data_IF_982811329454
#
_entry.id   IF_982811329454
#
_cell.length_a   1.000
_cell.length_b   1.000
_cell.length_c   1.000
_cell.angle_alpha   90.00
_cell.angle_beta   90.00
_cell.angle_gamma   90.00
#
_symmetry.space_group_name_H-M   'P 1'
#
loop_
_entity.id
_entity.type
_entity.pdbx_description
1 polymer ?
#
# COMPACT_ATOMS: atom_id res chain seq x y z
N UNK A 1 -47.07 -85.08 -11.13
CA UNK A 1 -47.68 -84.80 -9.44
C UNK A 1 -46.13 -84.71 -9.45
N UNK A 2 -45.31 -83.32 -9.05
CA UNK A 2 -44.57 -83.00 -8.24
C UNK A 2 -44.20 -81.79 -7.55
N UNK A 3 -44.32 -81.74 -6.32
CA UNK A 3 -44.27 -81.03 -4.92
C UNK A 3 -43.24 -81.39 -4.48
N UNK A 4 -41.88 -80.62 -5.02
CA UNK A 4 -41.13 -80.67 -3.90
C UNK A 4 -40.91 -80.29 -2.89
N UNK A 5 -40.12 -80.51 -2.03
CA UNK A 5 -40.49 -80.10 -0.56
C UNK A 5 -39.23 -79.23 -0.96
N UNK A 6 -39.67 -77.94 -0.02
CA UNK A 6 -38.77 -76.28 0.20
C UNK A 6 -37.73 -77.18 1.14
N UNK A 7 -36.69 -77.67 0.90
CA UNK A 7 -35.45 -78.01 1.22
C UNK A 7 -34.85 -76.66 2.33
N UNK A 8 -35.23 -77.26 3.88
CA UNK A 8 -34.99 -76.06 5.15
C UNK A 8 -33.82 -75.69 5.09
N UNK A 9 -32.78 -76.09 3.97
CA UNK A 9 -31.43 -75.67 3.66
C UNK A 9 -31.40 -74.02 3.37
N UNK A 10 -32.73 -73.86 2.66
CA UNK A 10 -33.34 -73.00 1.37
C UNK A 10 -33.66 -71.54 2.55
N UNK A 11 -34.71 -71.99 3.16
CA UNK A 11 -34.72 -70.98 4.18
C UNK A 11 -33.63 -70.35 5.26
N UNK A 12 -33.04 -70.97 5.69
CA UNK A 12 -31.63 -70.76 6.32
C UNK A 12 -30.95 -69.88 5.97
N UNK A 13 -30.53 -70.14 4.61
CA UNK A 13 -29.70 -69.63 3.30
C UNK A 13 -30.33 -68.40 3.71
N UNK A 14 -31.75 -67.96 3.06
CA UNK A 14 -32.36 -67.17 2.87
C UNK A 14 -32.16 -65.97 4.21
N UNK A 15 -32.39 -66.69 5.49
CA UNK A 15 -32.21 -65.82 6.91
C UNK A 15 -30.77 -65.20 6.73
N UNK A 16 -30.34 -66.03 6.62
CA UNK A 16 -28.89 -65.69 6.87
C UNK A 16 -27.95 -64.32 5.88
N UNK A 17 -28.50 -64.89 4.96
CA UNK A 17 -28.57 -63.13 3.82
C UNK A 17 -29.14 -62.24 4.40
N UNK A 18 -30.39 -62.15 5.09
CA UNK A 18 -31.45 -61.17 5.61
C UNK A 18 -30.65 -60.42 6.37
N UNK A 19 -30.35 -61.37 7.67
CA UNK A 19 -29.06 -61.06 8.84
C UNK A 19 -28.15 -60.23 8.05
N UNK A 20 -26.70 -60.77 7.23
CA UNK A 20 -25.80 -60.00 6.49
C UNK A 20 -26.32 -58.73 6.40
N UNK A 21 -26.97 -58.66 5.41
CA UNK A 21 -27.75 -57.45 4.93
C UNK A 21 -27.59 -56.61 6.12
N UNK A 22 -28.76 -56.69 7.21
CA UNK A 22 -29.04 -55.84 8.36
C UNK A 22 -27.84 -55.59 8.95
N UNK A 23 -27.04 -56.58 8.98
CA UNK A 23 -25.81 -56.24 10.10
C UNK A 23 -24.50 -55.15 9.22
N UNK A 24 -24.33 -55.55 7.59
CA UNK A 24 -24.15 -54.60 6.82
C UNK A 24 -24.29 -53.36 6.84
N UNK A 25 -25.95 -53.02 6.81
CA UNK A 25 -26.27 -51.92 6.86
C UNK A 25 -26.39 -51.30 8.41
N UNK A 26 -25.89 -51.81 9.31
CA UNK A 26 -26.05 -51.10 10.81
C UNK A 26 -24.39 -50.89 10.74
N UNK A 27 -23.49 -51.68 10.42
CA UNK A 27 -22.09 -51.72 10.61
C UNK A 27 -21.92 -51.56 9.60
N UNK A 28 -21.33 -50.07 8.80
CA UNK A 28 -20.30 -50.20 7.69
C UNK A 28 -19.13 -49.27 7.67
N UNK A 29 -18.90 -50.69 7.64
CA UNK A 29 -16.80 -50.39 8.06
C UNK A 29 -16.43 -50.35 6.77
N UNK A 30 -17.08 -49.71 5.44
CA UNK A 30 -16.60 -49.21 4.07
C UNK A 30 -16.92 -47.39 4.36
N UNK A 31 -17.83 -47.19 4.90
CA UNK A 31 -18.36 -45.49 4.68
C UNK A 31 -19.66 -45.59 3.10
N UNK A 32 -19.47 -46.57 2.12
CA UNK A 32 -19.93 -46.94 1.12
C UNK A 32 -21.56 -46.13 0.86
N UNK A 33 -22.36 -46.27 1.90
CA UNK A 33 -23.90 -46.00 2.09
C UNK A 33 -24.20 -44.59 2.84
N UNK A 34 -23.53 -43.67 3.45
CA UNK A 34 -23.32 -42.92 3.42
C UNK A 34 -23.50 -41.64 2.34
N UNK A 35 -24.95 -41.57 1.95
CA UNK A 35 -25.80 -40.34 1.04
C UNK A 35 -24.36 -39.29 1.17
N UNK A 36 -23.92 -38.64 0.14
CA UNK A 36 -22.89 -38.08 0.54
C UNK A 36 -23.96 -35.97 1.06
N UNK A 37 -24.47 -36.08 2.19
CA UNK A 37 -24.66 -34.18 2.73
C UNK A 37 -22.83 -34.34 2.96
N UNK A 38 -21.96 -33.56 1.62
CA UNK A 38 -21.30 -32.79 1.53
C UNK A 38 -21.04 -32.15 2.37
N UNK A 39 -20.88 -32.47 4.22
CA UNK A 39 -20.48 -31.94 5.44
C UNK A 39 -18.58 -31.15 5.00
N UNK A 40 -18.51 -30.13 4.75
CA UNK A 40 -17.45 -29.39 4.42
C UNK A 40 -16.08 -29.55 5.69
N UNK A 41 -16.14 -30.96 6.00
CA UNK A 41 -14.78 -31.03 6.67
C UNK A 41 -13.56 -30.37 6.40
N UNK A 42 -13.30 -30.21 5.30
CA UNK A 42 -12.02 -29.42 4.54
C UNK A 42 -11.71 -28.26 4.26
N UNK A 43 -11.89 -27.53 4.98
CA UNK A 43 -11.75 -25.99 4.78
C UNK A 43 -9.87 -25.81 5.16
N UNK A 44 -9.52 -26.54 6.04
CA UNK A 44 -8.11 -26.14 5.71
C UNK A 44 -7.11 -26.82 4.69
N UNK A 45 -7.60 -27.94 4.33
CA UNK A 45 -7.17 -28.66 2.87
C UNK A 45 -7.28 -27.79 1.63
N UNK A 46 -8.42 -27.44 1.57
CA UNK A 46 -8.29 -26.16 0.26
C UNK A 46 -8.20 -24.91 0.85
N UNK A 47 -7.60 -24.31 1.79
CA UNK A 47 -6.88 -23.51 2.28
C UNK A 47 -5.45 -23.53 1.73
N UNK A 48 -5.15 -24.66 1.72
CA UNK A 48 -3.39 -25.59 1.47
C UNK A 48 -3.64 -25.18 -0.12
N UNK A 49 -4.30 -25.62 -0.56
CA UNK A 49 -4.45 -25.75 -2.33
C UNK A 49 -4.23 -24.35 -2.87
N UNK A 50 -4.62 -23.71 -1.91
CA UNK A 50 -5.07 -21.78 -2.66
C UNK A 50 -3.77 -21.35 -2.09
N UNK A 51 -3.29 -21.55 -0.81
CA UNK A 51 -2.26 -20.41 -0.78
C UNK A 51 -0.64 -21.29 -1.39
N UNK A 52 -0.96 -22.60 -1.98
CA UNK A 52 -0.18 -23.38 -2.49
C UNK A 52 0.22 -23.09 -4.04
N UNK A 53 -0.52 -21.87 -4.36
CA UNK A 53 -0.62 -20.98 -6.08
C UNK A 53 0.04 -19.88 -5.43
N UNK A 54 0.80 -19.28 -4.08
CA UNK A 54 1.21 -18.36 -3.95
C UNK A 54 0.57 -17.11 -4.32
N UNK A 55 0.35 -16.82 -5.54
CA UNK A 55 0.18 -15.38 -6.39
C UNK A 55 -1.29 -15.80 -7.89
N UNK A 56 -2.04 -15.21 -7.69
CA UNK A 56 -3.47 -14.92 -8.81
C UNK A 56 -2.76 -14.63 -9.35
N UNK A 57 -2.37 -14.16 -10.68
CA UNK A 57 -2.19 -13.18 -11.78
C UNK A 57 -3.82 -13.43 -12.58
N UNK A 58 -4.46 -12.16 -12.30
CA UNK A 58 -5.96 -12.24 -12.99
C UNK A 58 -6.21 -11.31 -13.78
N UNK A 59 -5.29 -10.28 -14.20
CA UNK A 59 -5.62 -8.93 -15.08
C UNK A 59 -4.18 -8.61 -15.90
N UNK A 60 -4.03 -8.41 -16.92
CA UNK A 60 -2.91 -8.02 -17.32
C UNK A 60 -3.53 -6.81 -18.13
N UNK A 61 -2.54 -5.60 -18.31
CA UNK A 61 -2.23 -4.55 -18.88
C UNK A 61 -1.15 -4.30 -19.44
N UNK A 62 -1.13 -4.12 -20.93
CA UNK A 62 -0.30 -3.84 -22.21
C UNK A 62 -0.34 -2.29 -22.44
N UNK A 63 0.81 -1.77 -22.64
CA UNK A 63 0.37 0.00 -22.82
C UNK A 63 1.90 0.70 -23.01
N UNK A 64 1.63 1.45 -24.52
CA UNK A 64 2.82 2.46 -24.27
C UNK A 64 3.10 3.67 -23.61
N UNK A 65 3.81 4.34 -23.30
CA UNK A 65 4.40 5.31 -22.50
C UNK A 65 5.09 6.59 -22.86
N UNK A 66 5.45 7.55 -22.69
CA UNK A 66 5.89 8.59 -23.21
C UNK A 66 6.39 9.39 -22.28
N UNK A 67 7.54 9.68 -21.65
CA UNK A 67 8.27 10.54 -20.61
C UNK A 67 9.54 11.21 -21.06
N UNK A 68 9.73 12.41 -20.75
CA UNK A 68 10.71 13.08 -21.19
C UNK A 68 11.30 13.67 -19.94
N UNK A 69 12.85 13.99 -19.79
CA UNK A 69 13.54 14.57 -18.94
C UNK A 69 13.00 15.45 -18.12
N UNK A 70 12.16 16.60 -19.38
CA UNK A 70 11.83 17.92 -18.34
C UNK A 70 11.08 17.71 -18.34
N UNK A 71 9.93 16.47 -18.22
CA UNK A 71 8.71 16.04 -17.03
C UNK A 71 9.31 15.51 -16.26
N UNK A 72 10.41 14.49 -16.10
CA UNK A 72 11.07 14.31 -15.16
C UNK A 72 11.36 15.24 -13.47
N UNK A 73 12.18 15.90 -14.46
CA UNK A 73 12.61 17.44 -13.71
C UNK A 73 11.56 17.83 -13.04
N UNK A 74 10.47 17.97 -13.47
CA UNK A 74 8.84 19.06 -12.88
C UNK A 74 8.74 18.09 -11.40
N UNK A 75 8.21 17.00 -12.15
CA UNK A 75 7.81 15.94 -11.10
C UNK A 75 8.99 15.87 -9.66
N UNK A 76 9.74 16.06 -10.26
CA UNK A 76 11.18 15.90 -8.89
C UNK A 76 11.29 16.89 -8.28
N UNK A 77 11.00 17.92 -8.69
CA UNK A 77 10.87 19.54 -8.16
C UNK A 77 9.12 19.46 -7.12
N UNK A 78 8.14 19.41 -7.87
CA UNK A 78 7.25 19.38 -7.45
C UNK A 78 6.90 18.33 -6.28
N UNK A 79 8.18 17.48 -6.23
CA UNK A 79 8.04 16.71 -4.48
C UNK A 79 9.06 17.20 -3.72
N UNK A 80 9.88 17.68 -4.68
CA UNK A 80 11.08 18.20 -3.33
C UNK A 80 9.96 19.17 -2.98
N UNK A 81 9.71 20.22 -3.63
CA UNK A 81 8.83 21.51 -2.58
C UNK A 81 7.71 21.04 -1.61
N UNK A 82 6.81 19.57 -1.93
CA UNK A 82 5.67 18.96 -1.12
C UNK A 82 6.96 18.61 0.06
N UNK A 83 7.67 17.87 -0.25
CA UNK A 83 8.33 17.39 0.71
C UNK A 83 8.94 18.50 1.70
N UNK A 84 9.44 19.41 1.21
CA UNK A 84 9.99 21.12 2.36
C UNK A 84 8.88 21.35 2.63
N UNK A 85 7.73 21.58 2.38
CA UNK A 85 6.40 21.84 2.84
C UNK A 85 6.19 21.37 4.02
N UNK A 86 6.20 20.04 3.64
CA UNK A 86 6.06 19.34 5.05
C UNK A 86 6.75 19.29 6.00
N UNK A 87 8.54 19.47 5.92
CA UNK A 87 9.49 19.28 7.17
C UNK A 87 9.18 20.76 7.72
N UNK A 88 9.09 21.77 6.85
CA UNK A 88 9.65 23.21 7.27
C UNK A 88 7.99 23.51 8.55
N UNK A 89 6.69 22.75 8.15
CA UNK A 89 5.39 22.38 8.73
C UNK A 89 5.67 21.46 10.16
N UNK A 90 6.56 20.49 10.05
CA UNK A 90 7.07 20.04 10.68
C UNK A 90 7.73 20.74 11.96
N UNK A 91 8.79 21.27 11.73
CA UNK A 91 9.57 22.05 12.26
C UNK A 91 9.11 23.34 12.91
N UNK A 92 8.08 23.74 12.51
CA UNK A 92 7.36 25.12 12.68
C UNK A 92 6.03 24.67 14.19
N UNK A 93 5.29 23.38 13.64
CA UNK A 93 5.23 23.14 15.16
C UNK A 93 6.00 22.23 15.93
N UNK A 94 6.60 22.56 16.05
CA UNK A 94 7.68 21.94 17.19
C UNK A 94 8.37 22.82 17.79
N UNK A 95 8.95 23.75 16.94
CA UNK A 95 9.11 25.25 17.59
C UNK A 95 7.95 25.55 18.27
N UNK A 96 7.14 25.85 17.34
CA UNK A 96 5.74 26.49 18.36
C UNK A 96 5.14 25.83 19.67
N UNK A 97 5.44 24.63 19.86
CA UNK A 97 4.96 23.90 21.01
C UNK A 97 6.10 24.37 22.07
N UNK A 98 7.45 24.01 21.76
CA UNK A 98 8.50 24.38 22.27
C UNK A 98 8.33 26.14 23.05
N UNK A 99 7.77 26.68 22.32
CA UNK A 99 7.39 28.05 22.82
C UNK A 99 6.60 27.94 23.67
N UNK A 100 5.75 27.22 23.23
CA UNK A 100 4.11 27.55 24.45
C UNK A 100 4.87 26.54 25.73
N UNK A 101 5.88 25.65 25.58
CA UNK A 101 6.07 25.05 26.86
C UNK A 101 7.45 25.91 27.61
N UNK A 102 7.90 26.72 27.31
CA UNK A 102 8.70 27.36 27.94
C UNK A 102 8.19 29.01 28.38
N UNK A 103 6.26 29.31 28.03
CA UNK A 103 5.79 30.24 28.23
C UNK A 103 4.96 29.85 29.27
N UNK A 104 4.26 28.36 29.51
CA UNK A 104 4.15 27.66 31.00
C UNK A 104 4.90 27.20 31.81
N UNK A 105 6.24 27.66 31.89
CA UNK A 105 6.99 27.45 32.75
C UNK A 105 7.06 27.73 33.80
N UNK A 106 7.19 28.31 35.09
CA UNK A 106 7.40 29.12 36.32
C UNK A 106 8.30 30.20 35.83
N UNK A 107 7.66 31.10 35.70
CA UNK A 107 9.44 32.24 35.28
C UNK A 107 10.17 32.12 36.73
N UNK A 108 9.85 32.38 37.70
CA UNK A 108 10.97 32.56 38.95
C UNK A 108 11.75 31.63 38.45
N UNK A 109 11.77 30.40 38.03
CA UNK A 109 12.36 29.02 38.16
C UNK A 109 13.78 29.21 36.88
N UNK A 110 14.49 30.06 36.94
CA UNK A 110 15.26 30.50 35.96
C UNK A 110 16.17 28.76 35.17
N UNK A 111 15.99 27.73 35.95
CA UNK A 111 16.81 26.25 35.74
C UNK A 111 15.87 25.70 34.54
N UNK A 112 15.11 25.87 34.84
CA UNK A 112 13.53 25.34 34.17
C UNK A 112 13.50 25.92 32.87
N UNK A 113 13.40 26.82 32.85
CA UNK A 113 13.42 27.96 31.37
C UNK A 113 14.44 27.69 30.62
N UNK A 114 15.82 27.21 31.40
CA UNK A 114 17.08 27.18 30.31
C UNK A 114 16.93 25.55 29.97
N UNK A 115 16.29 24.63 30.66
CA UNK A 115 16.16 23.04 30.05
C UNK A 115 15.14 23.36 29.31
N UNK A 116 14.17 23.57 28.89
CA UNK A 116 13.20 23.77 27.79
C UNK A 116 13.77 24.27 26.93
N UNK A 117 14.70 25.27 26.89
CA UNK A 117 14.89 25.67 25.48
C UNK A 117 16.19 25.14 25.24
N UNK A 118 17.19 24.17 25.97
CA UNK A 118 17.89 23.26 25.57
C UNK A 118 17.09 22.14 24.69
N UNK A 119 15.99 21.49 25.64
CA UNK A 119 14.77 20.86 24.77
C UNK A 119 14.19 20.92 23.64
N UNK A 120 13.81 22.03 23.15
CA UNK A 120 13.73 22.91 21.71
C UNK A 120 14.58 22.99 20.80
N UNK A 121 15.90 23.16 21.32
CA UNK A 121 16.81 22.96 20.53
C UNK A 121 16.91 21.57 20.13
N UNK A 122 17.57 20.71 20.89
CA UNK A 122 17.64 19.63 20.56
C UNK A 122 16.54 18.82 20.05
N UNK A 123 15.15 18.94 19.92
CA UNK A 123 14.10 18.54 19.59
C UNK A 123 14.22 19.34 17.55
N UNK A 124 14.74 20.20 17.48
CA UNK A 124 14.95 20.46 16.14
C UNK A 124 16.42 20.50 15.57
N UNK A 125 17.16 19.72 15.83
CA UNK A 125 18.56 19.51 15.26
C UNK A 125 18.12 18.27 14.36
N UNK A 126 17.53 17.57 14.36
CA UNK A 126 17.39 16.53 13.73
C UNK A 126 16.81 16.92 12.55
N UNK A 127 16.27 17.88 12.28
CA UNK A 127 15.69 18.52 10.99
C UNK A 127 16.77 19.05 10.14
N UNK A 128 16.60 18.88 9.30
CA UNK A 128 17.98 19.37 8.05
C UNK A 128 17.49 20.89 8.13
N UNK A 129 16.07 21.70 7.64
CA UNK A 129 15.74 23.21 8.07
C UNK A 129 15.90 23.18 8.94
N UNK A 130 16.27 22.98 10.68
CA UNK A 130 16.51 24.09 11.45
C UNK A 130 16.90 24.82 11.93
N UNK A 131 18.32 24.85 11.31
CA UNK A 131 19.39 25.83 11.47
C UNK A 131 19.00 27.15 10.45
N UNK A 132 18.30 26.65 8.98
CA UNK A 132 18.02 28.06 8.40
C UNK A 132 16.41 28.55 9.48
N UNK A 133 15.75 28.13 10.04
CA UNK A 133 14.49 27.91 10.82
C UNK A 133 14.97 28.77 11.60
N UNK A 134 15.80 28.88 12.50
CA UNK A 134 16.57 29.51 13.79
C UNK A 134 17.40 30.40 13.45
N UNK A 135 18.19 30.70 12.18
CA UNK A 135 18.67 31.78 11.88
C UNK A 135 17.85 33.14 11.30
N UNK A 136 16.51 32.60 10.61
CA UNK A 136 15.89 33.46 10.23
C UNK A 136 15.10 34.29 11.55
N UNK A 137 14.69 33.31 12.65
CA UNK A 137 14.42 34.08 13.63
C UNK A 137 15.05 34.58 14.81
N UNK A 138 16.21 34.23 14.79
CA UNK A 138 17.38 34.91 14.93
C UNK A 138 17.50 35.97 14.88
N UNK A 139 17.64 36.36 13.78
CA UNK A 139 17.68 37.47 12.68
C UNK A 139 16.60 38.64 13.10
N UNK A 140 15.11 38.02 12.33
CA UNK A 140 14.00 39.36 13.06
C UNK A 140 14.02 39.68 14.71
N UNK A 141 15.00 38.76 15.45
CA UNK A 141 14.62 39.33 17.09
C UNK A 141 15.75 40.08 17.36
N UNK A 142 17.13 40.08 15.87
CA UNK A 142 18.73 41.04 16.18
C UNK A 142 19.47 39.88 16.66
N UNK A 143 20.35 39.94 15.78
CA UNK A 143 21.26 38.99 15.99
C UNK A 143 22.40 39.25 16.81
N UNK A 144 22.75 38.03 17.66
CA UNK A 144 23.39 38.06 19.02
C UNK A 144 21.95 38.62 20.38
N UNK A 145 21.08 39.12 20.38
CA UNK A 145 19.81 39.44 21.05
C UNK A 145 19.33 38.30 21.39
N UNK A 146 18.76 36.99 21.13
CA UNK A 146 18.68 35.90 21.35
C UNK A 146 19.62 35.41 22.77
N UNK A 147 21.15 34.69 22.89
CA UNK A 147 21.58 34.17 23.37
C UNK A 147 21.93 34.96 24.15
N UNK A 148 22.30 36.82 23.97
CA UNK A 148 22.60 37.69 25.11
C UNK A 148 20.80 38.25 25.62
N UNK A 149 19.91 37.91 25.10
CA UNK A 149 19.09 38.39 25.69
C UNK A 149 18.22 37.21 26.54
N UNK A 150 18.48 36.13 26.46
CA UNK A 150 18.58 34.59 27.21
C UNK A 150 19.50 34.80 28.36
N UNK A 151 20.67 34.83 28.10
CA UNK A 151 21.74 35.74 28.86
C UNK A 151 21.37 36.82 29.92
N UNK A 152 20.87 37.68 29.55
CA UNK A 152 20.09 39.13 30.08
C UNK A 152 18.59 39.11 30.79
N UNK A 153 18.04 38.06 30.09
CA UNK A 153 16.87 37.40 31.04
C UNK A 153 16.91 37.22 32.68
N UNK A 154 17.27 37.79 33.06
CA UNK A 154 17.37 37.40 34.87
C UNK A 154 16.28 38.84 35.34
N UNK A 155 16.01 39.37 34.98
CA UNK A 155 15.30 40.95 34.97
C UNK A 155 13.37 40.38 34.72
N UNK A 156 13.04 39.96 35.51
CA UNK A 156 11.30 39.07 35.79
C UNK A 156 10.54 40.01 34.91
N UNK A 157 10.46 41.09 34.65
CA UNK A 157 9.38 42.32 34.00
C UNK A 157 9.50 42.21 31.86
N UNK A 158 10.69 41.67 31.99
CA UNK A 158 10.48 41.80 30.58
C UNK A 158 10.89 40.59 29.99
N UNK A 159 10.77 39.57 30.38
CA UNK A 159 10.37 38.15 30.09
C UNK A 159 9.00 37.84 29.64
N UNK A 160 8.40 37.66 30.20
CA UNK A 160 6.77 37.85 30.33
C UNK A 160 6.84 38.79 29.19
N UNK A 161 6.54 39.89 28.97
CA UNK A 161 6.42 40.51 27.54
C UNK A 161 6.89 40.32 26.05
N UNK A 162 8.43 39.61 26.50
CA UNK A 162 8.95 39.23 25.20
C UNK A 162 8.13 38.06 24.50
N UNK A 163 7.95 36.84 25.23
CA UNK A 163 7.09 35.54 25.06
C UNK A 163 5.93 35.87 24.65
N UNK A 164 5.55 36.82 25.40
CA UNK A 164 3.70 37.25 24.75
C UNK A 164 3.69 38.10 23.99
N UNK A 165 5.43 38.85 23.35
CA UNK A 165 4.79 39.42 22.01
C UNK A 165 5.23 38.32 20.78
N UNK A 166 6.22 38.05 21.24
CA UNK A 166 5.97 36.41 20.28
C UNK A 166 5.31 35.54 19.68
N UNK A 167 4.13 35.33 21.18
CA UNK A 167 3.10 34.53 20.63
C UNK A 167 1.99 35.51 19.81
N UNK A 168 2.10 36.72 20.24
CA UNK A 168 0.94 37.67 19.86
C UNK A 168 0.90 38.31 18.87
N UNK A 169 2.32 38.62 17.76
CA UNK A 169 2.58 39.51 16.77
C UNK A 169 2.55 38.32 15.56
N UNK A 170 1.57 37.47 15.42
CA UNK A 170 1.34 36.77 14.12
C UNK A 170 3.08 36.19 13.82
N UNK A 171 4.08 35.95 14.42
CA UNK A 171 5.21 36.35 14.01
C UNK A 171 5.35 34.68 13.25
N UNK A 172 5.15 33.84 14.15
CA UNK A 172 5.13 32.17 13.54
C UNK A 172 4.77 32.17 11.76
N UNK A 173 3.72 32.69 11.31
CA UNK A 173 3.39 32.73 9.51
C UNK A 173 4.60 33.26 8.89
N UNK A 174 4.72 35.02 9.53
CA UNK A 174 5.89 35.73 8.24
C UNK A 174 7.50 34.19 8.63
N UNK A 175 7.72 34.49 9.62
CA UNK A 175 8.97 32.51 9.59
C UNK A 175 8.67 31.80 8.80
N UNK A 176 7.38 31.24 9.03
CA UNK A 176 7.45 30.06 8.02
C UNK A 176 7.55 30.30 6.70
N UNK A 177 6.61 31.36 6.38
CA UNK A 177 6.61 32.47 4.80
C UNK A 177 8.54 32.74 4.40
N UNK A 178 9.67 32.97 5.45
CA UNK A 178 10.59 33.65 4.66
C UNK A 178 11.97 32.36 4.89
N UNK A 179 11.40 31.41 5.28
CA UNK A 179 12.34 29.68 5.53
C UNK A 179 11.79 29.26 4.20
N UNK A 180 10.44 29.36 4.06
CA UNK A 180 9.83 28.45 2.59
C UNK A 180 9.99 29.13 1.49
N UNK A 181 10.52 30.62 1.44
CA UNK A 181 10.83 31.27 0.16
C UNK A 181 12.43 30.86 0.15
N UNK A 182 13.31 31.27 1.06
CA UNK A 182 14.36 30.96 0.92
C UNK A 182 14.89 29.26 0.23
N UNK A 183 14.19 28.53 0.77
CA UNK A 183 14.29 27.00 0.50
C UNK A 183 13.62 26.70 -0.62
N UNK A 184 12.65 27.25 -1.50
CA UNK A 184 11.90 27.89 -3.01
C UNK A 184 13.04 27.90 -3.50
N UNK A 185 13.79 29.35 -3.62
CA UNK A 185 14.77 29.37 -4.22
C UNK A 185 15.76 28.40 -4.51
N UNK A 186 16.61 27.89 -3.34
CA UNK A 186 17.32 27.04 -3.54
C UNK A 186 16.73 26.11 -4.71
N UNK A 187 15.98 25.48 -4.06
CA UNK A 187 15.41 24.35 -5.55
C UNK A 187 15.30 25.05 -6.61
N UNK A 188 14.60 25.81 -6.66
CA UNK A 188 14.59 26.41 -7.63
C UNK A 188 15.93 27.14 -9.20
N UNK A 189 16.70 27.16 -7.90
CA UNK A 189 18.47 27.42 -8.59
C UNK A 189 18.87 25.85 -9.23
N UNK A 190 18.37 24.79 -8.58
CA UNK A 190 18.87 23.59 -8.84
C UNK A 190 17.88 23.10 -9.51
N UNK A 191 16.55 23.25 -9.94
CA UNK A 191 15.96 22.53 -11.01
C UNK A 191 16.45 24.00 -12.30
N UNK A 192 16.45 25.04 -12.23
CA UNK A 192 16.50 25.73 -13.30
C UNK A 192 17.81 26.12 -14.02
N UNK A 193 18.85 24.90 -13.65
CA UNK A 193 19.65 25.06 -13.95
C UNK A 193 20.86 24.72 -15.65
N UNK A 194 20.92 25.70 -16.08
CA UNK A 194 21.08 25.93 -17.72
C UNK A 194 21.47 23.82 -18.36
N UNK A 195 21.95 23.10 -17.32
CA UNK A 195 22.03 21.92 -17.46
C UNK A 195 21.45 21.29 -17.58
N UNK A 196 20.42 21.60 -16.87
CA UNK A 196 18.87 20.92 -17.01
C UNK A 196 18.41 21.03 -17.79
N UNK A 197 18.01 22.22 -18.35
CA UNK A 197 17.32 23.13 -19.17
C UNK A 197 17.31 22.57 -20.16
N UNK A 198 18.66 22.50 -21.27
CA UNK A 198 19.60 22.14 -22.06
C UNK A 198 19.61 20.47 -22.01
N UNK A 199 19.03 19.87 -21.56
CA UNK A 199 18.84 18.43 -21.45
C UNK A 199 17.95 18.21 -21.94
N UNK A 200 17.44 17.34 -23.10
CA UNK A 200 16.39 16.57 -23.58
C UNK A 200 16.89 15.07 -24.11
N UNK A 201 16.06 14.65 -23.33
CA UNK A 201 15.84 13.24 -23.63
C UNK A 201 14.24 12.71 -23.66
N UNK A 202 13.89 11.99 -24.43
CA UNK A 202 12.28 11.51 -24.58
C UNK A 202 12.77 9.91 -25.00
N UNK A 203 11.46 9.09 -24.06
CA UNK A 203 11.28 8.06 -24.69
C UNK A 203 10.03 7.27 -24.33
N UNK A 204 10.25 6.52 -25.13
CA UNK A 204 8.35 6.02 -25.23
C UNK A 204 9.42 4.77 -24.79
N UNK A 205 8.38 4.00 -23.61
CA UNK A 205 8.29 2.79 -23.04
C UNK A 205 7.29 1.79 -22.98
N UNK A 206 7.36 0.59 -23.44
CA UNK A 206 6.58 -0.44 -23.77
C UNK A 206 6.55 -1.60 -23.12
N UNK A 207 5.20 -1.27 -22.12
CA UNK A 207 5.36 -2.65 -21.39
C UNK A 207 3.81 -3.40 -20.63
N UNK A 208 4.13 -4.53 -19.90
CA UNK A 208 2.99 -5.07 -19.13
C UNK A 208 2.95 -4.32 -17.97
N UNK A 209 1.51 -4.82 -17.31
CA UNK A 209 1.26 -4.13 -15.85
C UNK A 209 0.37 -5.51 -15.72
N UNK A 210 0.85 -6.50 -14.44
CA UNK A 210 0.30 -7.74 -13.81
C UNK A 210 -0.45 -7.43 -12.68
N UNK A 211 -1.98 -7.65 -12.51
CA UNK A 211 -2.55 -7.65 -11.52
C UNK A 211 -3.28 -8.59 -11.14
N UNK A 212 -3.63 -8.80 -9.51
CA UNK A 212 -3.89 -9.76 -8.96
C UNK A 212 -4.00 -10.17 -7.19
N UNK A 213 -4.02 -11.17 -7.07
CA UNK A 213 -3.88 -11.50 -5.43
C UNK A 213 -2.74 -12.59 -4.84
N UNK A 214 -2.39 -11.71 -3.65
CA UNK A 214 -1.19 -13.17 -3.20
C UNK A 214 -2.29 -13.53 -1.90
N UNK A 215 -1.96 -14.52 -1.92
CA UNK A 215 -2.40 -15.16 -1.19
C UNK A 215 -1.87 -16.52 0.47
N UNK A 216 -0.40 -15.23 0.40
CA UNK A 216 0.34 -15.38 1.79
C UNK A 216 -0.59 -15.43 3.05
N UNK A 217 -1.63 -14.05 3.35
CA UNK A 217 -2.46 -14.08 4.59
C UNK A 217 -3.32 -14.77 4.38
N UNK A 218 -3.83 -15.28 3.75
CA UNK A 218 -5.17 -16.26 3.89
C UNK A 218 -5.23 -17.29 4.53
N UNK A 219 -6.04 -17.52 5.82
CA UNK A 219 -6.30 -18.92 6.65
C UNK A 219 -7.37 -18.62 6.59
N UNK A 220 -7.38 -20.29 7.20
CA UNK A 220 -8.77 -20.43 7.57
C UNK A 220 -9.85 -19.47 8.16
N UNK A 221 -9.63 -18.99 8.36
CA UNK A 221 -10.28 -17.62 9.26
C UNK A 221 -11.54 -16.83 7.90
N UNK A 222 -10.05 -16.86 6.92
CA UNK A 222 -10.81 -15.72 5.80
C UNK A 222 -11.48 -16.49 4.93
N UNK A 223 -11.71 -17.82 4.75
CA UNK A 223 -12.84 -18.54 3.75
C UNK A 223 -13.75 -18.72 4.56
N UNK A 224 -15.45 -18.34 4.05
CA UNK A 224 -16.41 -18.32 4.44
C UNK A 224 -17.10 -18.97 3.58
N UNK A 225 -17.73 -20.13 4.01
CA UNK A 225 -18.44 -21.15 2.96
C UNK A 225 -20.06 -20.65 3.75
N UNK A 226 -20.70 -19.91 2.92
CA UNK A 226 -22.50 -19.42 2.71
C UNK A 226 -23.21 -20.53 2.19
N UNK A 227 -23.33 -22.03 3.04
CA UNK A 227 -24.25 -23.29 2.19
C UNK A 227 -25.73 -22.24 1.81
N UNK A 228 -26.51 -21.26 2.24
CA UNK A 228 -27.64 -21.26 1.92
C UNK A 228 -27.63 -20.67 0.62
N UNK A 229 -26.24 -19.93 -0.14
CA UNK A 229 -26.69 -19.17 -1.14
C UNK A 229 -25.77 -20.20 -2.27
N UNK A 230 -25.27 -21.51 -1.78
CA UNK A 230 -24.04 -22.22 -2.48
C UNK A 230 -22.69 -21.07 -2.85
N UNK A 231 -22.12 -20.06 -1.89
CA UNK A 231 -21.22 -19.22 -2.17
C UNK A 231 -19.94 -19.42 -0.90
N UNK A 232 -18.66 -19.11 -2.06
CA UNK A 232 -17.91 -19.19 -1.61
C UNK A 232 -16.93 -17.73 -1.07
N UNK A 233 -17.03 -16.68 0.34
CA UNK A 233 -16.44 -15.77 0.31
C UNK A 233 -15.30 -15.96 0.95
N UNK A 234 -14.01 -14.60 0.14
CA UNK A 234 -12.89 -15.04 0.57
C UNK A 234 -12.56 -13.67 1.02
N UNK A 235 -12.50 -13.34 2.73
CA UNK A 235 -12.20 -12.02 3.44
C UNK A 235 -10.70 -11.26 3.31
N UNK A 236 -10.55 -10.68 3.28
CA UNK A 236 -9.05 -9.97 3.97
C UNK A 236 -8.48 -9.71 2.54
N UNK A 237 -8.77 -9.93 1.45
CA UNK A 237 -8.02 -10.33 0.00
C UNK A 237 -8.44 -8.87 -0.99
N UNK A 238 -7.01 -8.25 -1.24
CA UNK A 238 -7.34 -6.96 -2.15
C UNK A 238 -6.80 -7.16 -3.18
N UNK A 239 -7.38 -6.74 -4.16
CA UNK A 239 -6.45 -6.58 -5.62
C UNK A 239 -5.11 -5.76 -5.22
N UNK A 240 -4.13 -6.12 -6.03
CA UNK A 240 -2.63 -5.86 -5.96
C UNK A 240 -2.00 -5.55 -7.36
N UNK A 241 -1.28 -4.71 -7.93
CA UNK A 241 -0.07 -4.83 -8.79
C UNK A 241 0.81 -5.64 -8.50
N UNK A 242 0.90 -6.92 -9.23
CA UNK A 242 1.97 -8.14 -8.44
C UNK A 242 3.29 -7.21 -9.27
N UNK A 243 3.22 -7.36 -10.63
CA UNK A 243 4.23 -6.83 -11.47
C UNK A 243 4.12 -6.04 -12.50
N UNK A 244 5.17 -4.56 -13.10
CA UNK A 244 5.06 -4.16 -13.72
C UNK A 244 6.50 -3.76 -14.22
N UNK A 245 6.35 -4.54 -15.92
CA UNK A 245 7.90 -4.47 -16.35
C UNK A 245 7.91 -3.97 -17.71
N UNK A 246 8.88 -3.27 -18.09
CA UNK A 246 8.78 -2.34 -19.33
C UNK A 246 10.26 -3.45 -20.49
N UNK A 247 9.86 -4.73 -21.04
CA UNK A 247 10.42 -5.64 -21.60
C UNK A 247 11.72 -5.50 -22.26
N UNK A 248 12.65 -5.11 -22.64
CA UNK A 248 13.54 -4.76 -23.46
C UNK A 248 13.33 -5.28 -25.09
N UNK A 249 12.66 -6.78 -24.79
CA UNK A 249 12.34 -7.29 -26.26
C UNK A 249 10.95 -7.26 -25.79
N UNK A 250 9.97 -6.33 -25.85
CA UNK A 250 8.18 -6.23 -25.18
C UNK A 250 7.75 -7.95 -26.23
N UNK A 251 7.94 -7.19 -27.65
CA UNK A 251 7.24 -7.95 -28.13
C UNK A 251 8.80 -8.65 -29.38
N UNK A 252 8.91 -9.87 -28.76
CA UNK A 252 10.25 -10.12 -29.60
C UNK A 252 10.04 -10.53 -31.35
N UNK A 253 8.79 -11.43 -31.26
CA UNK A 253 8.29 -11.95 -32.93
C UNK A 253 7.71 -10.70 -33.91
N UNK A 254 7.46 -9.61 -33.37
CA UNK A 254 7.79 -8.31 -33.94
C UNK A 254 8.83 -7.20 -33.70
N UNK A 255 9.79 -7.47 -33.39
CA UNK A 255 11.25 -6.61 -32.93
C UNK A 255 10.74 -6.11 -32.02
N UNK A 256 9.80 -5.66 -31.93
CA UNK A 256 9.46 -4.25 -30.65
C UNK A 256 10.54 -3.73 -29.55
N UNK A 257 11.38 -3.36 -29.59
CA UNK A 257 11.57 -2.65 -28.51
C UNK A 257 11.10 -1.99 -26.83
N UNK A 258 11.39 -2.79 -26.15
CA UNK A 258 10.76 -2.16 -24.90
C UNK A 258 11.03 -0.61 -24.10
N UNK A 259 11.97 -0.22 -24.61
CA UNK A 259 12.67 1.33 -24.62
C UNK A 259 13.47 1.62 -25.97
N UNK A 260 12.66 2.83 -26.26
CA UNK A 260 12.87 2.88 -27.46
C UNK A 260 13.07 4.95 -27.77
N UNK A 261 14.21 5.56 -27.60
CA UNK A 261 14.43 7.07 -27.89
C UNK A 261 14.35 7.60 -28.74
N UNK A 262 13.02 8.85 -28.51
CA UNK A 262 12.70 9.52 -29.57
C UNK A 262 13.24 10.74 -29.87
N UNK A 263 13.94 11.51 -29.20
CA UNK A 263 14.69 12.40 -28.83
C UNK A 263 15.46 12.21 -28.12
N UNK A 264 16.92 12.47 -28.47
CA UNK A 264 17.97 12.95 -27.73
C UNK A 264 18.97 13.90 -27.93
N UNK A 265 19.66 14.70 -26.92
CA UNK A 265 20.80 15.77 -27.30
C UNK A 265 21.69 15.35 -26.69
N UNK A 266 23.14 15.48 -26.36
CA UNK A 266 23.99 15.06 -26.22
C UNK A 266 24.23 15.82 -24.52
N UNK A 267 23.74 16.73 -24.12
CA UNK A 267 23.67 17.33 -22.78
C UNK A 267 23.01 16.18 -21.77
N UNK A 268 22.10 15.10 -22.19
CA UNK A 268 21.87 13.79 -21.67
C UNK A 268 21.90 13.05 -22.40
N UNK A 269 23.23 12.76 -22.11
CA UNK A 269 24.13 11.43 -22.29
C UNK A 269 24.86 11.26 -20.93
N UNK A 270 23.63 11.25 -19.94
CA UNK A 270 23.97 10.76 -18.67
C UNK A 270 23.09 9.63 -18.30
N UNK A 271 24.29 9.05 -17.66
CA UNK A 271 23.08 7.70 -17.54
C UNK A 271 21.74 7.51 -16.77
N UNK A 272 22.32 8.36 -15.44
CA UNK A 272 21.42 8.67 -14.22
C UNK A 272 20.16 9.39 -14.57
N UNK A 273 20.19 10.24 -15.94
CA UNK A 273 19.08 10.98 -16.80
C UNK A 273 18.46 9.75 -17.26
N UNK A 274 19.11 8.62 -18.45
CA UNK A 274 18.33 7.26 -18.59
C UNK A 274 17.81 6.82 -17.56
N UNK A 275 17.92 6.49 -16.39
CA UNK A 275 17.51 5.72 -15.67
C UNK A 275 16.34 5.89 -15.01
N UNK A 276 16.75 7.62 -14.82
CA UNK A 276 15.39 8.28 -13.75
C UNK A 276 14.48 8.57 -15.35
N UNK A 277 14.42 8.65 -16.79
CA UNK A 277 13.05 8.91 -17.66
C UNK A 277 12.76 7.15 -17.65
N UNK A 278 13.63 6.41 -17.43
CA UNK A 278 13.19 4.86 -17.69
C UNK A 278 12.08 4.37 -16.46
N UNK A 279 12.72 5.07 -15.36
CA UNK A 279 11.77 5.05 -13.99
C UNK A 279 10.51 5.60 -14.16
N UNK A 280 10.37 7.01 -15.02
CA UNK A 280 9.26 7.51 -14.79
C UNK A 280 8.09 6.99 -16.15
N UNK A 281 8.80 6.24 -17.01
CA UNK A 281 7.69 5.88 -17.59
C UNK A 281 7.06 4.30 -16.78
N UNK A 282 8.12 3.98 -15.90
CA UNK A 282 7.03 2.29 -15.49
C UNK A 282 6.26 2.89 -14.42
N UNK A 283 6.20 4.18 -14.26
CA UNK A 283 5.18 4.79 -13.15
C UNK A 283 4.43 5.39 -13.87
N UNK A 284 3.98 5.74 -15.11
CA UNK A 284 3.58 6.35 -16.03
C UNK A 284 2.46 4.88 -16.38
N UNK A 285 3.34 4.08 -17.01
CA UNK A 285 2.74 2.63 -17.53
C UNK A 285 1.73 2.15 -16.08
N UNK A 286 2.20 1.97 -14.88
CA UNK A 286 1.32 1.67 -13.99
C UNK A 286 0.33 2.34 -13.87
N UNK A 287 0.49 3.63 -13.44
CA UNK A 287 -0.62 4.20 -13.67
C UNK A 287 -1.49 4.39 -14.62
N UNK A 288 -1.17 4.10 -15.97
CA UNK A 288 -2.14 4.01 -17.02
C UNK A 288 -2.64 2.67 -16.93
N UNK A 289 -2.28 1.68 -15.67
CA UNK A 289 -2.95 0.74 -15.96
C UNK A 289 -4.22 0.52 -14.97
N UNK A 290 -3.62 1.49 -13.54
CA UNK A 290 -4.53 2.00 -12.69
C UNK A 290 -5.71 2.78 -13.28
N UNK A 291 -5.70 3.43 -13.90
CA UNK A 291 -6.76 4.48 -14.40
C UNK A 291 -7.46 3.19 -15.45
N UNK A 292 -6.60 2.74 -16.01
CA UNK A 292 -7.62 1.27 -16.91
C UNK A 292 -8.65 0.40 -16.30
N UNK A 293 -8.51 0.48 -14.30
CA UNK A 293 -9.50 -0.33 -13.73
C UNK A 293 -8.79 -1.21 -13.70
N UNK A 294 -7.27 -1.55 -13.90
CA UNK A 294 -6.71 -3.12 -13.96
C UNK A 294 -7.36 -3.82 -12.73
N UNK A 295 -7.32 -3.43 -11.57
CA UNK A 295 -7.81 -3.67 -10.06
C UNK A 295 -9.02 -4.05 -9.86
N UNK A 296 -9.90 -3.62 -10.99
CA UNK A 296 -11.34 -4.27 -10.96
C UNK A 296 -11.33 -5.21 -11.29
N UNK A 297 -10.94 -5.34 -12.78
CA UNK A 297 -10.81 -6.50 -13.76
C UNK A 297 -10.07 -7.48 -13.27
N UNK A 298 -9.21 -7.52 -12.38
CA UNK A 298 -8.41 -8.58 -11.82
C UNK A 298 -9.70 -9.05 -10.71
N UNK A 299 -10.34 -8.16 -10.12
CA UNK A 299 -10.90 -8.95 -8.89
C UNK A 299 -12.37 -9.59 -9.61
N UNK A 300 -13.00 -9.16 -11.08
CA UNK A 300 -13.94 -9.92 -11.63
C UNK A 300 -13.23 -11.32 -12.17
N UNK A 301 -12.17 -11.29 -12.64
CA UNK A 301 -11.40 -12.68 -13.49
C UNK A 301 -11.19 -13.23 -12.28
N UNK A 302 -10.37 -12.80 -11.07
CA UNK A 302 -10.10 -13.67 -10.20
C UNK A 302 -11.36 -14.63 -9.25
N UNK A 303 -12.47 -13.60 -9.40
CA UNK A 303 -13.65 -14.44 -8.87
C UNK A 303 -14.30 -15.44 -9.72
N UNK A 304 -13.77 -14.93 -11.19
CA UNK A 304 -14.73 -16.08 -12.04
C UNK A 304 -14.17 -17.52 -12.29
N UNK A 305 -12.29 -17.25 -12.10
CA UNK A 305 -11.07 -18.17 -12.06
C UNK A 305 -11.75 -19.15 -10.97
N UNK A 306 -11.45 -18.79 -9.63
CA UNK A 306 -11.86 -19.19 -8.86
C UNK A 306 -13.30 -20.08 -8.82
N UNK A 307 -14.30 -19.23 -9.25
CA UNK A 307 -15.53 -20.23 -9.35
C UNK A 307 -15.30 -21.62 -10.20
N UNK A 308 -14.54 -21.60 -11.44
CA UNK A 308 -14.26 -22.64 -12.21
C UNK A 308 -13.75 -23.59 -11.39
N UNK A 309 -12.50 -23.09 -10.07
CA UNK A 309 -11.51 -23.72 -10.06
C UNK A 309 -12.39 -24.70 -8.55
N UNK A 310 -13.41 -24.10 -8.11
CA UNK A 310 -14.03 -24.75 -6.81
C UNK A 310 -15.14 -25.37 -7.31
N UNK A 311 -15.93 -24.94 -8.81
CA UNK A 311 -16.99 -26.46 -9.32
C UNK A 311 -16.02 -27.22 -9.35
N UNK A 312 -15.01 -27.36 -9.85
CA UNK A 312 -14.29 -28.62 -10.50
C UNK A 312 -13.94 -29.65 -8.84
N UNK A 313 -13.52 -28.93 -7.60
CA UNK A 313 -13.24 -29.36 -6.31
C UNK A 313 -14.05 -30.04 -6.12
N UNK A 314 -15.32 -29.55 -5.95
CA UNK A 314 -16.53 -29.74 -5.60
C UNK A 314 -17.73 -30.51 -6.27
N UNK A 315 -17.18 -30.23 -7.22
CA UNK A 315 -18.54 -31.19 -8.08
C UNK A 315 -19.48 -30.37 -8.33
N UNK A 316 -19.59 -29.23 -8.39
CA UNK A 316 -21.20 -28.59 -8.12
C UNK A 316 -20.65 -27.47 -8.93
N UNK A 317 -21.39 -27.52 -9.97
CA UNK A 317 -21.54 -26.08 -11.21
C UNK A 317 -22.06 -24.90 -10.44
N UNK A 318 -22.84 -24.40 -9.76
CA UNK A 318 -23.53 -23.51 -8.99
C UNK A 318 -23.26 -22.70 -8.34
N UNK A 319 -21.39 -23.19 -7.88
CA UNK A 319 -21.01 -22.15 -6.85
C UNK A 319 -20.87 -20.74 -7.74
N UNK A 320 -20.57 -19.96 -6.32
CA UNK A 320 -20.69 -18.61 -6.50
C UNK A 320 -19.32 -18.30 -6.22
N UNK A 321 -18.26 -17.05 -6.61
CA UNK A 321 -17.19 -17.10 -5.62
C UNK A 321 -17.30 -15.52 -5.48
N UNK A 322 -17.07 -14.97 -4.07
CA UNK A 322 -16.82 -13.82 -4.00
C UNK A 322 -15.87 -13.08 -2.91
N UNK A 323 -14.71 -11.81 -3.29
CA UNK A 323 -13.92 -11.76 -3.16
C UNK A 323 -14.15 -10.11 -1.98
N UNK A 324 -13.95 -10.14 -0.96
CA UNK A 324 -14.26 -9.04 0.33
C UNK A 324 -12.96 -8.61 0.83
N UNK A 325 -12.48 -7.78 0.47
CA UNK A 325 -11.38 -6.60 1.11
C UNK A 325 -11.33 -6.27 2.69
N UNK A 326 -12.38 -6.37 2.89
CA UNK A 326 -13.31 -5.31 4.23
C UNK A 326 -13.72 -6.82 5.38
N UNK A 327 -13.29 -7.42 6.30
CA UNK A 327 -14.66 -8.16 7.24
C UNK A 327 -16.33 -7.16 7.56
N UNK A 328 -15.66 -5.73 7.59
CA UNK A 328 -16.90 -4.64 8.21
C UNK A 328 -18.29 -5.24 6.93
N UNK A 329 -18.21 -5.51 5.82
CA UNK A 329 -19.29 -5.75 5.16
C UNK A 329 -19.82 -7.25 5.35
N UNK A 330 -19.38 -7.65 6.01
CA UNK A 330 -20.46 -9.20 6.46
C UNK A 330 -20.95 -8.83 7.20
N UNK A 331 -20.84 -7.60 8.24
CA UNK A 331 -21.93 -7.57 8.86
C UNK A 331 -23.48 -6.92 8.84
N UNK A 332 -23.71 -6.45 7.25
CA UNK A 332 -25.04 -5.86 7.31
C UNK A 332 -25.88 -6.86 6.23
N UNK A 333 -25.23 -7.90 6.06
CA UNK A 333 -26.09 -9.30 5.76
C UNK A 333 -26.48 -9.89 6.37
N UNK A 334 -27.90 -9.46 7.32
CA UNK A 334 -28.42 -10.59 8.01
C UNK A 334 -28.70 -11.57 7.77
N UNK A 335 -28.94 -13.02 8.16
CA UNK A 335 -28.98 -14.38 7.46
C UNK A 335 -30.11 -14.54 6.74
#
# INVERSE_FOLDING_TARGET
MMGKLFSFSFLLQALAVVIAVLAFSYFDPFDLLISNKLTLRDTPAQVQQIKSIGELISAEYYGEVISSYSHTVKANKDTAIAQMKRDVMVVHKQFYRGLLNIINADLSDKSDIKKRIQSLQDSLEHYSYANAYLDVFESNIGRGKMAQQIKNFSDDSKQTNFFQYLAINKVSITYYNEVFSKELESINKIFNSSKIKNSQLILVGRGKVQAGFKFDSLTTRNVKVDTARNRIVLVGLKPQILSCDINPWFIPELGLKGFEIIEFNKNADNIDILKQVKLNCLDSLRNSAIRSEILIKAKINAEQNLKNLFSLLLNNKDIEVKILADTSVLMSVKP
#
